data_IF_567296553444
#
_entry.id   IF_567296553444
#
_cell.length_a   1.000
_cell.length_b   1.000
_cell.length_c   1.000
_cell.angle_alpha   90.00
_cell.angle_beta   90.00
_cell.angle_gamma   90.00
#
_symmetry.space_group_name_H-M   'P 1'
#
loop_
_entity.id
_entity.type
_entity.pdbx_description
1 polymer ?
#
# COMPACT_ATOMS: atom_id res chain seq x y z
N UNK A 1 -25.90 61.48 -72.21
CA UNK A 1 -25.69 61.47 -70.58
C UNK A 1 -25.27 59.56 -70.39
N UNK A 2 -24.20 59.73 -70.47
CA UNK A 2 -23.52 58.05 -70.03
C UNK A 2 -22.58 58.46 -69.32
N UNK A 3 -22.33 58.20 -67.76
CA UNK A 3 -21.88 57.65 -66.45
C UNK A 3 -20.53 56.63 -66.99
N UNK A 4 -19.21 57.14 -66.42
CA UNK A 4 -18.25 56.73 -66.69
C UNK A 4 -18.31 56.39 -65.10
N UNK A 5 -17.95 54.89 -64.43
CA UNK A 5 -17.74 54.63 -63.57
C UNK A 5 -16.33 54.11 -63.42
N UNK A 6 -15.41 54.22 -62.65
CA UNK A 6 -13.79 53.99 -62.63
C UNK A 6 -13.54 53.10 -61.83
N UNK A 7 -13.32 51.73 -62.10
CA UNK A 7 -12.96 50.84 -60.90
C UNK A 7 -11.62 50.44 -60.35
N UNK A 8 -11.52 51.21 -59.58
CA UNK A 8 -10.21 50.98 -59.37
C UNK A 8 -9.42 49.93 -58.69
N UNK A 9 -8.39 48.82 -59.16
CA UNK A 9 -8.33 47.46 -58.49
C UNK A 9 -6.88 47.74 -57.83
N UNK A 10 -7.45 47.82 -56.50
CA UNK A 10 -5.92 47.72 -55.45
C UNK A 10 -5.40 46.18 -55.54
N UNK A 11 -4.61 45.71 -55.67
CA UNK A 11 -3.81 44.36 -55.91
C UNK A 11 -2.82 44.75 -54.25
N UNK A 12 -3.82 43.88 -53.21
CA UNK A 12 -2.57 43.47 -52.07
C UNK A 12 -2.47 42.52 -51.75
N UNK A 13 -0.97 42.32 -52.32
CA UNK A 13 -0.10 41.31 -51.79
C UNK A 13 -0.18 41.28 -50.15
N UNK A 14 -0.75 40.71 -49.26
CA UNK A 14 -0.41 40.64 -47.70
C UNK A 14 -0.04 39.05 -47.63
N UNK A 15 0.85 38.80 -46.97
CA UNK A 15 1.84 37.98 -46.47
C UNK A 15 0.69 36.86 -45.66
N UNK A 16 0.23 36.32 -46.22
CA UNK A 16 0.12 34.85 -45.41
C UNK A 16 0.76 33.57 -45.41
N UNK A 17 1.19 33.48 -44.44
CA UNK A 17 2.65 32.08 -43.83
C UNK A 17 2.72 32.78 -42.36
N UNK A 18 2.21 32.13 -41.28
CA UNK A 18 2.32 32.31 -40.11
C UNK A 18 1.61 31.90 -39.07
N UNK A 19 -0.31 31.78 -39.52
CA UNK A 19 -1.00 31.80 -38.31
C UNK A 19 -1.91 30.20 -38.38
N UNK A 20 -1.33 29.24 -39.58
CA UNK A 20 -2.09 27.90 -39.63
C UNK A 20 -1.46 26.93 -38.74
N UNK A 21 -0.44 27.13 -38.27
CA UNK A 21 -0.02 26.10 -37.41
C UNK A 21 0.06 26.03 -36.00
N UNK A 22 -0.57 27.11 -35.51
CA UNK A 22 -0.83 27.53 -34.16
C UNK A 22 -2.31 27.11 -33.54
N UNK A 23 -2.76 26.98 -34.25
CA UNK A 23 -4.62 26.75 -34.25
C UNK A 23 -5.16 25.48 -34.31
N UNK A 24 -3.82 24.08 -34.86
CA UNK A 24 -4.19 22.94 -34.62
C UNK A 24 -3.95 22.06 -33.82
N UNK A 25 -2.83 22.55 -32.63
CA UNK A 25 -2.87 21.72 -31.48
C UNK A 25 -3.74 22.14 -30.26
N UNK A 26 -5.04 23.40 -30.63
CA UNK A 26 -5.58 23.80 -29.40
C UNK A 26 -7.23 23.12 -29.88
N UNK A 27 -7.48 22.15 -31.14
CA UNK A 27 -8.49 21.15 -31.07
C UNK A 27 -8.27 20.01 -31.56
N UNK A 28 -7.49 19.58 -30.59
CA UNK A 28 -7.76 18.02 -29.88
C UNK A 28 -9.00 18.20 -29.01
N UNK A 29 -10.34 18.04 -29.36
CA UNK A 29 -11.49 17.40 -29.48
C UNK A 29 -10.90 15.98 -28.78
N UNK A 30 -11.03 15.60 -27.31
CA UNK A 30 -10.67 14.47 -26.49
C UNK A 30 -12.25 13.74 -27.02
N UNK A 31 -12.06 12.95 -28.38
CA UNK A 31 -13.40 11.86 -28.26
C UNK A 31 -14.02 11.02 -26.90
N UNK A 32 -14.81 12.03 -26.36
CA UNK A 32 -15.38 10.95 -25.54
C UNK A 32 -15.74 9.40 -25.73
N UNK A 33 -15.53 8.67 -25.86
CA UNK A 33 -16.05 7.15 -25.90
C UNK A 33 -17.44 7.38 -25.56
N UNK A 34 -17.97 6.96 -27.08
CA UNK A 34 -19.60 7.63 -27.21
C UNK A 34 -20.26 5.81 -26.87
N UNK A 35 -19.52 5.33 -25.85
CA UNK A 35 -20.27 3.93 -24.94
C UNK A 35 -20.35 4.75 -23.88
N UNK A 36 -21.67 5.16 -23.11
CA UNK A 36 -22.04 6.15 -21.70
C UNK A 36 -21.66 5.39 -20.70
N UNK A 37 -21.45 5.85 -19.98
CA UNK A 37 -20.54 5.67 -18.43
C UNK A 37 -21.52 4.60 -17.83
N UNK A 38 -21.31 3.08 -18.15
CA UNK A 38 -22.08 2.13 -17.30
C UNK A 38 -21.23 2.18 -15.48
N UNK A 39 -22.11 2.63 -14.99
CA UNK A 39 -21.96 2.60 -13.37
C UNK A 39 -22.17 0.73 -13.10
N UNK A 40 -20.85 1.15 -12.61
CA UNK A 40 -19.95 -0.61 -12.56
C UNK A 40 -21.70 -1.47 -11.55
N UNK A 41 -21.89 -2.25 -12.02
CA UNK A 41 -22.75 -2.46 -11.07
C UNK A 41 -21.90 -3.89 -10.14
N UNK A 42 -21.57 -3.59 -8.51
CA UNK A 42 -20.99 -3.97 -7.90
C UNK A 42 -21.44 -5.17 -7.15
N UNK A 43 -22.85 -5.51 -7.42
CA UNK A 43 -23.32 -6.76 -6.86
C UNK A 43 -22.95 -7.95 -6.73
N UNK A 44 -22.79 -8.70 -7.94
CA UNK A 44 -21.68 -9.95 -8.12
C UNK A 44 -20.05 -9.55 -8.20
N UNK A 45 -19.87 -8.60 -7.95
CA UNK A 45 -18.53 -8.99 -7.11
C UNK A 45 -18.42 -8.81 -5.88
N UNK A 46 -19.18 -8.47 -4.79
CA UNK A 46 -19.87 -8.21 -3.47
C UNK A 46 -20.35 -9.62 -3.13
N UNK A 47 -21.01 -10.22 -3.72
CA UNK A 47 -21.71 -11.72 -3.70
C UNK A 47 -20.66 -12.44 -3.67
N UNK A 48 -19.36 -12.65 -4.82
CA UNK A 48 -18.61 -13.31 -4.52
C UNK A 48 -17.34 -13.61 -3.68
N UNK A 49 -17.41 -12.05 -3.08
CA UNK A 49 -15.98 -11.96 -2.40
C UNK A 49 -16.47 -11.72 -0.55
N UNK A 50 -18.00 -11.45 -0.32
CA UNK A 50 -18.26 -11.37 1.02
C UNK A 50 -18.24 -12.44 2.03
N UNK A 51 -18.26 -13.77 1.70
CA UNK A 51 -17.67 -14.95 2.67
C UNK A 51 -16.56 -14.76 2.55
N UNK A 52 -15.71 -14.09 1.55
CA UNK A 52 -14.06 -14.36 2.00
C UNK A 52 -13.18 -13.45 3.18
N UNK A 53 -14.68 -12.74 3.96
CA UNK A 53 -14.39 -11.37 4.99
C UNK A 53 -15.23 -11.99 6.12
N UNK A 54 -13.85 -11.80 7.47
CA UNK A 54 -14.33 -12.62 8.18
C UNK A 54 -14.61 -11.21 9.69
N UNK A 55 -14.73 -11.43 10.44
CA UNK A 55 -15.23 -10.47 11.71
C UNK A 55 -14.35 -11.18 12.70
N UNK A 56 -13.11 -9.49 13.32
CA UNK A 56 -11.95 -10.41 14.42
C UNK A 56 -12.58 -9.94 15.94
N UNK A 57 -12.73 -10.34 16.88
CA UNK A 57 -12.49 -9.94 18.24
C UNK A 57 -11.48 -10.84 18.79
N UNK A 58 -10.35 -9.41 19.90
CA UNK A 58 -9.54 -10.35 20.15
C UNK A 58 -9.42 -9.63 22.06
N UNK A 59 -9.18 -10.34 23.00
CA UNK A 59 -9.24 -10.18 23.92
C UNK A 59 -8.03 -9.69 25.02
N UNK A 60 -7.60 -9.02 25.28
CA UNK A 60 -6.15 -8.31 26.02
C UNK A 60 -6.94 -8.13 27.30
N UNK A 61 -6.21 -8.49 28.30
CA UNK A 61 -6.33 -8.63 29.63
C UNK A 61 -5.07 -7.39 30.19
N UNK A 62 -5.96 -6.20 30.66
CA UNK A 62 -4.82 -5.10 31.49
C UNK A 62 -4.56 -5.01 32.73
N UNK A 63 -3.77 -4.62 33.44
CA UNK A 63 -3.52 -4.38 35.19
C UNK A 63 -3.64 -2.95 35.38
N UNK A 64 -4.64 -2.87 36.10
CA UNK A 64 -5.12 -1.06 36.15
C UNK A 64 -5.00 -1.18 37.58
N UNK A 65 -4.12 0.08 37.85
CA UNK A 65 -3.90 0.23 39.73
C UNK A 65 -4.97 0.81 40.00
N UNK A 66 -5.42 -0.29 41.13
CA UNK A 66 -6.83 0.75 42.05
C UNK A 66 -6.16 1.41 42.85
N UNK A 67 -6.36 3.04 42.60
CA UNK A 67 -6.33 3.96 43.51
C UNK A 67 -7.49 4.91 44.23
N UNK A 68 -7.62 4.63 45.77
CA UNK A 68 -8.80 5.16 46.60
C UNK A 68 -8.13 6.00 47.36
N UNK A 69 -8.88 7.23 46.68
CA UNK A 69 -8.89 8.72 47.73
C UNK A 69 -8.93 8.22 48.93
N UNK A 70 -8.62 8.75 50.08
CA UNK A 70 -9.25 8.29 51.56
C UNK A 70 -8.65 9.72 52.44
N UNK A 71 -9.47 10.46 53.00
CA UNK A 71 -8.82 11.90 53.71
C UNK A 71 -7.59 12.86 52.90
N UNK A 72 -7.45 12.71 51.95
CA UNK A 72 -6.50 13.17 50.86
C UNK A 72 -5.58 12.46 50.24
N UNK A 73 -5.15 11.39 50.95
CA UNK A 73 -4.42 10.33 50.62
C UNK A 73 -4.55 9.86 49.56
N UNK A 74 -3.67 9.07 48.43
CA UNK A 74 -3.95 8.55 47.42
C UNK A 74 -3.41 6.80 48.15
N UNK A 75 -4.23 6.04 48.01
CA UNK A 75 -3.51 4.45 48.64
C UNK A 75 -3.71 3.61 47.76
N UNK A 76 -2.71 2.83 47.35
CA UNK A 76 -2.92 1.65 46.46
C UNK A 76 -3.43 0.84 46.82
N UNK A 77 -4.34 0.25 46.27
CA UNK A 77 -5.40 -0.82 46.42
C UNK A 77 -5.01 -2.26 45.67
N UNK A 78 -4.17 -2.28 45.27
CA UNK A 78 -3.64 -3.27 44.20
C UNK A 78 -4.33 -2.94 42.98
N UNK A 79 -4.14 -4.02 41.97
CA UNK A 79 -4.33 -4.06 40.60
C UNK A 79 -5.60 -4.78 40.15
N UNK A 80 -6.45 -4.44 39.17
CA UNK A 80 -7.42 -4.92 38.95
C UNK A 80 -7.21 -5.52 37.65
N UNK A 81 -7.31 -6.89 37.37
CA UNK A 81 -7.11 -7.06 36.06
C UNK A 81 -8.80 -6.79 35.43
N UNK A 82 -8.75 -6.09 34.34
CA UNK A 82 -9.46 -5.54 33.01
C UNK A 82 -9.59 -6.07 31.83
N UNK A 83 -10.92 -6.82 31.13
CA UNK A 83 -10.52 -7.15 29.88
C UNK A 83 -10.88 -5.96 28.87
N UNK A 84 -10.26 -5.67 27.71
CA UNK A 84 -10.41 -5.62 27.13
C UNK A 84 -10.91 -6.28 25.75
N UNK A 85 -11.43 -5.62 24.66
CA UNK A 85 -11.51 -6.19 23.52
C UNK A 85 -11.54 -5.17 22.67
N UNK A 86 -10.71 -6.03 21.41
CA UNK A 86 -10.89 -4.82 20.11
C UNK A 86 -11.11 -5.76 18.93
N UNK A 87 -11.59 -5.20 17.49
CA UNK A 87 -12.22 -5.90 16.81
C UNK A 87 -11.70 -4.77 15.43
N UNK A 88 -12.10 -5.75 14.89
CA UNK A 88 -11.14 -5.92 13.19
C UNK A 88 -12.08 -6.87 11.84
N UNK A 89 -11.21 -6.58 10.97
CA UNK A 89 -11.73 -7.64 10.24
C UNK A 89 -10.41 -8.60 9.51
N UNK A 90 -10.77 -9.68 8.79
CA UNK A 90 -9.62 -10.50 8.28
C UNK A 90 -9.73 -11.00 6.71
N UNK A 91 -9.22 -11.43 6.26
CA UNK A 91 -9.44 -11.27 4.59
C UNK A 91 -9.07 -13.42 4.50
N UNK A 92 -10.14 -14.51 4.66
CA UNK A 92 -9.55 -15.44 3.63
C UNK A 92 -8.95 -15.80 2.70
N UNK A 93 -7.45 -16.52 2.99
CA UNK A 93 -7.00 -16.37 1.71
C UNK A 93 -6.30 -17.84 1.56
N UNK A 94 -6.76 -18.80 2.39
CA UNK A 94 -6.83 -20.35 1.83
C UNK A 94 -7.83 -21.24 1.99
N UNK A 95 -8.23 -22.11 1.65
CA UNK A 95 -9.03 -22.84 1.71
C UNK A 95 -8.73 -24.22 2.98
N UNK A 96 -7.47 -24.11 3.57
CA UNK A 96 -6.42 -24.51 4.82
C UNK A 96 -6.86 -23.68 6.00
N UNK A 97 -7.82 -22.39 5.76
CA UNK A 97 -8.46 -21.04 6.77
C UNK A 97 -6.92 -20.48 7.04
N UNK A 98 -6.42 -20.36 6.46
CA UNK A 98 -5.19 -18.81 6.71
C UNK A 98 -5.87 -17.48 6.53
N UNK A 99 -6.12 -16.18 7.32
CA UNK A 99 -6.40 -15.18 7.22
C UNK A 99 -5.53 -14.32 7.58
N UNK A 100 -5.47 -12.97 6.42
CA UNK A 100 -4.75 -11.98 6.68
C UNK A 100 -5.35 -11.05 7.00
N UNK A 101 -4.83 -10.39 8.85
CA UNK A 101 -5.42 -9.03 8.77
C UNK A 101 -4.41 -8.16 9.18
N UNK A 102 -4.22 -7.16 10.16
CA UNK A 102 -3.63 -5.83 10.12
C UNK A 102 -2.94 -6.28 11.55
N UNK A 103 -1.73 -6.21 12.05
CA UNK A 103 -1.24 -6.67 13.19
C UNK A 103 -1.54 -5.64 14.43
N UNK A 104 -2.09 -4.83 14.34
CA UNK A 104 -2.63 -3.83 14.96
C UNK A 104 -4.19 -4.66 15.60
N UNK A 105 -4.83 -4.96 14.59
CA UNK A 105 -5.95 -5.32 15.34
C UNK A 105 -5.77 -6.85 16.05
N UNK A 106 -4.36 -7.58 16.10
CA UNK A 106 -4.17 -9.05 17.21
C UNK A 106 -3.32 -8.42 17.86
N UNK A 107 -2.87 -7.00 18.02
CA UNK A 107 -1.13 -6.97 18.80
C UNK A 107 -2.16 -7.01 20.54
N UNK A 108 -0.79 -7.80 20.77
CA UNK A 108 -0.87 -8.13 22.54
C UNK A 108 -2.24 -8.74 22.79
N UNK A 109 -2.98 -9.54 21.96
CA UNK A 109 -4.16 -10.72 21.92
C UNK A 109 -3.97 -11.81 22.95
N UNK A 110 -4.67 -12.23 23.78
CA UNK A 110 -4.85 -13.30 24.92
C UNK A 110 -5.42 -14.29 23.97
N UNK A 111 -6.42 -13.74 23.20
CA UNK A 111 -6.91 -14.63 22.65
C UNK A 111 -7.85 -13.92 21.60
N UNK A 112 -7.82 -15.02 20.33
CA UNK A 112 -8.33 -14.38 18.76
C UNK A 112 -9.65 -15.00 18.55
N UNK A 113 -11.27 -14.53 18.35
CA UNK A 113 -11.98 -15.22 17.71
C UNK A 113 -12.03 -15.03 16.61
N UNK A 114 -12.54 -15.44 15.38
CA UNK A 114 -12.91 -15.31 14.12
C UNK A 114 -14.35 -16.07 13.82
N UNK A 115 -15.38 -14.62 13.65
CA UNK A 115 -16.34 -15.08 13.44
C UNK A 115 -17.00 -14.80 11.52
N UNK A 116 -16.93 -15.92 11.14
CA UNK A 116 -17.20 -16.34 9.69
C UNK A 116 -18.91 -15.85 9.19
N UNK A 117 -18.76 -14.88 7.99
CA UNK A 117 -19.84 -14.83 7.76
C UNK A 117 -21.53 -15.61 7.48
N UNK A 118 -21.14 -17.20 7.61
CA UNK A 118 -22.28 -17.74 8.39
C UNK A 118 -22.55 -17.32 9.39
N UNK A 119 -21.90 -16.89 10.36
CA UNK A 119 -22.17 -16.98 11.59
C UNK A 119 -21.15 -17.85 13.06
N UNK A 120 -20.68 -19.04 12.49
CA UNK A 120 -19.47 -19.80 13.00
C UNK A 120 -18.75 -18.72 13.80
N UNK A 121 -18.41 -19.30 14.97
CA UNK A 121 -17.53 -18.30 15.74
C UNK A 121 -16.72 -19.81 16.27
N UNK A 122 -14.97 -19.11 15.10
CA UNK A 122 -13.98 -20.31 15.62
C UNK A 122 -12.78 -19.51 16.09
N UNK A 123 -11.92 -20.46 17.27
CA UNK A 123 -10.80 -19.54 17.61
C UNK A 123 -10.06 -19.60 16.49
N UNK A 124 -9.01 -18.90 16.55
CA UNK A 124 -8.13 -18.52 15.60
C UNK A 124 -6.65 -18.80 16.48
N UNK A 125 -5.79 -19.20 15.86
CA UNK A 125 -4.07 -19.14 16.51
C UNK A 125 -3.20 -17.67 15.42
N UNK A 126 -2.53 -17.00 16.48
CA UNK A 126 -1.46 -16.57 15.59
C UNK A 126 -0.98 -17.23 14.74
N UNK A 127 -0.02 -17.24 13.59
CA UNK A 127 0.77 -17.52 13.07
C UNK A 127 2.06 -16.98 13.31
N UNK A 128 1.87 -15.60 13.12
CA UNK A 128 2.95 -14.48 13.02
C UNK A 128 2.85 -13.06 12.71
N UNK A 129 3.17 -11.83 13.06
CA UNK A 129 3.00 -10.69 12.93
C UNK A 129 4.33 -9.93 12.21
N UNK A 130 3.97 -8.73 11.60
CA UNK A 130 5.07 -8.22 10.74
C UNK A 130 4.03 -6.95 11.18
N UNK A 131 4.76 -6.12 12.41
CA UNK A 131 4.58 -4.65 12.98
C UNK A 131 5.05 -3.63 11.72
N UNK A 132 6.38 -3.80 10.92
CA UNK A 132 6.77 -3.09 9.72
C UNK A 132 5.94 -3.05 8.56
N UNK A 133 4.98 -3.78 8.18
CA UNK A 133 3.76 -3.39 7.28
C UNK A 133 2.43 -3.14 7.99
N UNK A 134 2.30 -3.92 9.35
CA UNK A 134 1.00 -3.77 10.04
C UNK A 134 -0.10 -5.06 9.25
N UNK A 135 0.81 -5.69 9.23
CA UNK A 135 0.54 -7.47 8.27
C UNK A 135 0.41 -8.71 9.87
N UNK A 136 -0.91 -9.25 9.76
CA UNK A 136 -0.70 -10.42 10.68
C UNK A 136 -1.28 -11.54 9.69
N UNK A 137 -0.85 -13.08 10.49
CA UNK A 137 -1.32 -13.84 9.09
C UNK A 137 -2.01 -14.78 10.78
N UNK A 138 -3.27 -15.06 10.32
CA UNK A 138 -3.91 -16.26 11.26
C UNK A 138 -4.49 -17.51 10.74
N UNK A 139 -4.26 -18.39 11.58
CA UNK A 139 -5.21 -19.83 11.55
C UNK A 139 -6.23 -19.77 11.73
N UNK A 140 -7.27 -20.45 11.06
CA UNK A 140 -8.71 -21.04 12.02
C UNK A 140 -8.89 -22.41 11.48
N UNK A 141 -9.64 -23.36 11.87
CA UNK A 141 -9.90 -25.01 11.71
C UNK A 141 -11.53 -24.86 11.46
N UNK A 142 -11.86 -24.79 10.08
CA UNK A 142 -12.98 -24.40 9.82
C UNK A 142 -13.33 -25.18 8.34
N UNK A 143 -14.40 -25.82 7.90
CA UNK A 143 -14.98 -26.49 6.93
C UNK A 143 -15.75 -25.08 6.18
N UNK A 144 -15.30 -25.00 4.66
CA UNK A 144 -16.53 -24.69 3.54
C UNK A 144 -16.28 -23.09 3.42
N UNK A 145 -15.10 -22.81 3.53
CA UNK A 145 -14.09 -21.36 3.45
C UNK A 145 -14.30 -21.17 2.42
N UNK A 146 -14.28 -20.11 2.14
CA UNK A 146 -14.24 -19.15 1.02
C UNK A 146 -13.40 -18.02 0.24
N UNK A 147 -12.05 -18.63 0.20
CA UNK A 147 -10.94 -17.84 -0.11
C UNK A 147 -11.29 -16.76 -1.17
N UNK A 148 -10.81 -15.13 -0.76
CA UNK A 148 -10.61 -14.44 -2.05
C UNK A 148 -9.54 -14.71 -2.84
N UNK A 149 -9.65 -14.58 -4.16
CA UNK A 149 -8.78 -15.08 -4.83
C UNK A 149 -7.56 -13.95 -5.35
N UNK A 150 -6.45 -14.25 -4.71
CA UNK A 150 -5.38 -13.16 -4.92
C UNK A 150 -5.15 -12.16 -6.11
N UNK A 151 -5.47 -10.79 -6.05
CA UNK A 151 -4.62 -10.40 -7.56
C UNK A 151 -3.19 -9.70 -8.11
N UNK A 152 -3.34 -8.84 -8.55
CA UNK A 152 -2.23 -8.16 -8.61
C UNK A 152 -2.13 -6.69 -8.30
N UNK A 153 -1.35 -6.07 -7.18
CA UNK A 153 -1.26 -4.30 -7.14
C UNK A 153 -0.46 -3.91 -7.69
N UNK A 154 0.53 -4.24 -8.83
CA UNK A 154 1.28 -3.80 -9.42
C UNK A 154 0.76 -3.53 -10.58
N UNK A 155 -0.01 -4.27 -11.21
CA UNK A 155 -1.47 -4.15 -12.25
C UNK A 155 -2.33 -2.97 -11.85
N UNK A 156 -2.75 -2.74 -10.37
CA UNK A 156 -3.79 -1.77 -10.39
C UNK A 156 -3.33 -0.81 -10.83
N UNK A 157 -4.66 0.30 -11.25
CA UNK A 157 -4.36 1.73 -11.64
C UNK A 157 -4.73 2.50 -11.12
N UNK A 158 -4.79 3.85 -10.83
CA UNK A 158 -5.23 4.68 -10.47
C UNK A 158 -6.45 5.43 -11.30
N UNK A 159 -7.47 5.55 -10.99
CA UNK A 159 -9.02 5.86 -11.31
C UNK A 159 -10.23 3.77 -11.93
N UNK A 160 -9.04 3.35 -11.21
CA UNK A 160 -9.54 2.34 -11.47
C UNK A 160 -10.57 1.69 -10.38
N UNK A 161 -11.84 1.34 -10.58
CA UNK A 161 -13.07 0.85 -9.71
C UNK A 161 -12.62 -0.23 -8.36
N UNK A 162 -12.77 -0.01 -7.45
CA UNK A 162 -12.73 -0.92 -6.18
C UNK A 162 -14.24 -1.14 -5.32
N UNK A 163 -13.85 -2.26 -4.39
CA UNK A 163 -14.82 -2.45 -3.27
C UNK A 163 -13.68 -2.65 -2.26
N UNK A 164 -14.33 -1.66 -0.86
CA UNK A 164 -13.28 -2.28 0.10
C UNK A 164 -14.67 -2.59 0.96
N UNK A 165 -14.33 -4.13 1.80
CA UNK A 165 -15.20 -5.05 2.40
C UNK A 165 -14.63 -5.36 3.62
N UNK A 166 -15.64 -4.88 4.71
CA UNK A 166 -14.95 -5.38 6.01
C UNK A 166 -16.31 -5.56 6.80
N UNK A 167 -15.91 -6.49 8.53
CA UNK A 167 -17.06 -7.01 9.07
C UNK A 167 -17.07 -6.25 10.44
N UNK A 168 -17.27 -5.16 10.05
CA UNK A 168 -17.46 -3.91 11.79
C UNK A 168 -18.51 -4.79 12.36
N UNK A 169 -18.24 -4.55 13.83
CA UNK A 169 -19.17 -4.93 15.01
C UNK A 169 -19.77 -6.23 14.98
N UNK A 170 -19.62 -7.23 14.28
CA UNK A 170 -20.37 -8.67 14.06
C UNK A 170 -21.55 -8.62 13.59
N UNK A 171 -22.04 -7.48 12.63
CA UNK A 171 -23.51 -7.62 12.42
C UNK A 171 -23.42 -8.69 10.51
N UNK A 172 -23.25 -7.83 9.67
CA UNK A 172 -23.53 -8.17 8.53
C UNK A 172 -22.39 -7.51 7.42
N UNK A 173 -21.14 -8.28 6.66
CA UNK A 173 -20.53 -7.58 6.10
C UNK A 173 -20.61 -6.21 5.61
N UNK A 174 -19.56 -5.51 5.43
CA UNK A 174 -20.11 -3.64 5.24
C UNK A 174 -19.13 -4.02 3.93
N UNK A 175 -19.68 -3.47 3.03
CA UNK A 175 -19.42 -2.68 1.18
C UNK A 175 -19.60 -1.72 0.91
N UNK A 176 -18.34 -1.07 0.51
CA UNK A 176 -18.16 0.17 -0.16
C UNK A 176 -17.42 0.41 -1.17
N UNK A 177 -17.89 0.85 -2.34
CA UNK A 177 -17.11 1.18 -3.54
C UNK A 177 -16.78 2.76 -3.39
N UNK A 178 -15.50 2.50 -4.37
CA UNK A 178 -14.57 3.77 -4.97
C UNK A 178 -13.48 3.48 -6.22
N UNK A 179 -12.62 3.98 -6.09
CA UNK A 179 -12.15 4.52 -6.94
C UNK A 179 -10.19 4.26 -6.05
N UNK A 180 -9.50 3.51 -7.14
CA UNK A 180 -7.60 3.80 -6.62
C UNK A 180 -7.71 5.33 -6.81
N UNK A 181 -7.53 6.00 -5.90
CA UNK A 181 -7.41 7.50 -5.90
C UNK A 181 -5.34 7.65 -6.48
N UNK A 182 -5.01 6.71 -5.11
CA UNK A 182 -3.21 6.83 -5.95
C UNK A 182 -2.43 5.57 -5.23
N UNK A 183 -1.07 5.47 -5.40
CA UNK A 183 -0.69 4.05 -5.64
C UNK A 183 0.80 4.89 -4.32
N UNK A 184 1.45 4.25 -3.78
CA UNK A 184 2.66 4.54 -3.27
C UNK A 184 2.94 5.61 -2.20
N UNK A 185 1.75 5.57 -1.28
CA UNK A 185 1.56 7.02 -0.29
C UNK A 185 2.12 5.98 0.78
N UNK A 186 3.48 6.98 1.93
CA UNK A 186 3.62 7.18 2.65
C UNK A 186 3.48 7.84 3.50
N UNK A 187 2.46 7.70 4.48
CA UNK A 187 1.72 8.40 5.85
C UNK A 187 2.40 8.58 7.05
N UNK A 188 3.30 8.08 7.33
CA UNK A 188 4.12 7.90 8.62
C UNK A 188 3.30 7.28 9.34
N UNK A 189 2.50 6.86 9.44
CA UNK A 189 1.29 6.14 10.21
C UNK A 189 1.80 4.59 10.96
N UNK A 190 3.12 3.99 10.47
CA UNK A 190 3.49 2.64 11.06
C UNK A 190 4.77 3.15 11.94
N UNK A 191 4.29 2.84 13.39
CA UNK A 191 5.21 3.80 14.78
C UNK A 191 7.00 3.11 14.00
N UNK A 192 7.83 3.91 13.96
CA UNK A 192 9.30 3.45 14.09
C UNK A 192 9.56 3.27 15.41
N UNK A 193 9.43 2.13 15.78
CA UNK A 193 10.17 2.21 17.23
C UNK A 193 11.34 1.62 17.02
N UNK A 194 12.57 2.33 17.95
CA UNK A 194 13.61 2.02 17.51
C UNK A 194 13.74 0.41 18.03
N UNK A 195 14.92 0.01 17.48
CA UNK A 195 15.20 -1.63 17.42
C UNK A 195 14.09 -2.41 16.57
N UNK A 196 13.39 -1.64 16.73
CA UNK A 196 12.34 -2.65 14.95
C UNK A 196 12.87 -2.42 13.78
N UNK A 197 12.28 -3.02 12.42
CA UNK A 197 12.40 -2.78 11.25
C UNK A 197 12.16 -1.86 10.58
N UNK A 198 12.49 -0.96 9.91
CA UNK A 198 12.06 0.43 9.26
C UNK A 198 10.50 0.00 8.26
N UNK A 199 9.96 0.67 9.09
CA UNK A 199 8.03 0.59 8.36
C UNK A 199 7.90 0.95 6.80
N UNK A 200 7.47 -0.53 6.14
CA UNK A 200 7.73 -0.30 4.59
C UNK A 200 5.59 0.07 4.56
N UNK A 201 5.84 1.86 4.37
CA UNK A 201 4.46 2.25 4.12
C UNK A 201 4.61 2.86 2.27
N UNK A 202 3.55 1.90 1.56
CA UNK A 202 3.33 2.00 0.41
C UNK A 202 1.66 1.75 -0.32
N UNK A 203 1.10 2.63 0.10
CA UNK A 203 -0.63 2.37 0.43
C UNK A 203 -1.03 2.46 -0.46
N UNK A 204 -1.65 1.56 -1.22
CA UNK A 204 -2.92 2.04 -2.14
C UNK A 204 -3.79 2.98 -1.55
N UNK A 205 -4.56 4.10 -2.31
CA UNK A 205 -4.95 5.44 -1.75
C UNK A 205 -6.39 5.17 -2.40
N UNK A 206 -7.75 5.14 -1.36
CA UNK A 206 -9.16 4.48 -2.34
C UNK A 206 -9.53 5.67 -1.22
N UNK A 207 -11.03 6.45 -2.26
CA UNK A 207 -11.54 6.98 -1.89
C UNK A 207 -13.14 6.09 -1.26
N UNK A 208 -13.23 4.42 -1.27
CA UNK A 208 -13.92 3.68 -1.27
C UNK A 208 -14.12 4.01 0.83
N UNK A 209 -15.30 4.38 1.40
CA UNK A 209 -15.01 4.83 2.40
C UNK A 209 -15.07 3.33 3.61
N UNK A 210 -13.53 3.83 4.51
CA UNK A 210 -13.34 2.72 5.61
C UNK A 210 -13.56 3.72 6.83
N UNK A 211 -14.34 3.06 7.57
CA UNK A 211 -14.38 3.06 9.16
C UNK A 211 -13.74 2.08 10.15
N UNK A 212 -13.65 2.42 11.89
CA UNK A 212 -13.28 1.48 12.69
C UNK A 212 -14.31 0.37 11.83
N UNK A 213 -13.58 -0.96 12.40
CA UNK A 213 -13.61 -2.28 12.30
C UNK A 213 -13.49 -2.67 10.96
N UNK A 214 -13.53 -1.95 9.79
CA UNK A 214 -12.95 -2.43 8.40
C UNK A 214 -11.67 -2.68 8.66
N UNK A 215 -10.60 -2.33 9.32
CA UNK A 215 -9.33 -2.98 9.44
C UNK A 215 -8.82 -4.13 9.57
N UNK A 216 -7.93 -4.67 8.51
CA UNK A 216 -8.14 -6.02 8.01
C UNK A 216 -8.50 -6.77 7.14
N UNK A 217 -9.82 -5.64 6.57
CA UNK A 217 -10.82 -6.33 5.93
C UNK A 217 -9.91 -6.36 3.90
N UNK A 218 -10.77 -6.28 3.04
CA UNK A 218 -10.55 -6.26 1.65
C UNK A 218 -10.34 -5.33 0.95
N UNK A 219 -9.39 -5.08 0.16
CA UNK A 219 -10.10 -4.49 -0.86
C UNK A 219 -9.80 -5.42 -2.47
N UNK A 220 -10.80 -4.84 -2.84
CA UNK A 220 -11.12 -5.95 -4.33
C UNK A 220 -11.57 -5.21 -5.70
N UNK A 221 -10.49 -5.71 -6.24
CA UNK A 221 -10.90 -5.06 -7.57
C UNK A 221 -12.24 -5.33 -8.39
N UNK A 222 -12.62 -5.36 -9.94
CA UNK A 222 -13.91 -5.49 -10.54
C UNK A 222 -13.87 -6.87 -11.13
N UNK A 223 -13.14 -7.34 -11.17
CA UNK A 223 -12.97 -9.17 -11.13
C UNK A 223 -12.86 -10.01 -9.62
N UNK A 224 -13.62 -9.26 -8.45
CA UNK A 224 -13.08 -10.09 -7.26
C UNK A 224 -11.84 -10.68 -7.06
N UNK A 225 -11.02 -9.77 -7.77
CA UNK A 225 -9.86 -10.60 -6.96
C UNK A 225 -9.16 -9.78 -5.61
N UNK A 226 -8.30 -9.74 -4.76
CA UNK A 226 -7.91 -9.33 -3.37
C UNK A 226 -6.05 -8.25 -4.19
N UNK A 227 -6.47 -6.99 -4.25
CA UNK A 227 -5.45 -6.02 -4.41
C UNK A 227 -4.82 -5.48 -3.16
N UNK A 228 -5.58 -5.56 -2.31
CA UNK A 228 -4.81 -4.99 -0.77
C UNK A 228 -5.96 -5.41 0.77
N UNK A 229 -4.92 -5.30 0.98
CA UNK A 229 -5.90 -5.12 3.43
C UNK A 229 -5.73 -4.00 3.59
N UNK A 230 -7.30 -3.75 3.45
CA UNK A 230 -7.78 -2.24 4.21
C UNK A 230 -6.84 -2.47 5.38
N UNK A 231 -5.72 -1.03 6.07
CA UNK A 231 -5.58 -0.49 7.48
C UNK A 231 -5.73 0.61 7.66
N UNK A 232 -6.23 1.30 7.39
CA UNK A 232 -6.07 2.69 8.05
C UNK A 232 -6.79 3.92 7.32
N UNK A 233 -7.37 4.82 8.13
CA UNK A 233 -7.61 6.39 7.35
C UNK A 233 -6.91 7.16 7.90
N UNK A 234 -6.64 8.43 6.75
CA UNK A 234 -6.04 9.38 7.49
C UNK A 234 -7.24 10.23 7.69
N UNK A 235 -7.41 10.62 8.92
CA UNK A 235 -8.37 11.22 10.12
C UNK A 235 -8.00 11.78 11.08
N UNK A 236 -8.20 13.08 12.19
CA UNK A 236 -7.76 13.34 12.80
C UNK A 236 -8.56 12.78 14.18
N UNK A 237 -9.99 12.25 13.96
CA UNK A 237 -10.58 12.19 14.56
C UNK A 237 -11.11 10.80 14.41
N UNK A 238 -10.71 9.84 13.66
CA UNK A 238 -11.18 8.81 13.19
C UNK A 238 -12.12 7.84 12.54
N UNK A 239 -12.58 9.09 11.99
CA UNK A 239 -13.31 9.23 11.03
C UNK A 239 -13.24 8.80 9.35
N UNK A 240 -13.88 8.62 8.46
CA UNK A 240 -13.75 8.67 6.66
C UNK A 240 -13.68 10.15 6.78
N UNK A 241 -12.98 10.75 5.94
CA UNK A 241 -12.59 12.05 5.29
C UNK A 241 -12.17 11.99 3.89
N UNK A 242 -12.35 10.62 2.91
CA UNK A 242 -12.08 10.89 1.77
C UNK A 242 -11.29 10.54 1.88
N UNK A 243 -10.30 10.05 2.92
CA UNK A 243 -8.49 9.19 2.61
C UNK A 243 -8.98 7.95 2.80
N UNK A 244 -9.04 6.42 2.69
CA UNK A 244 -8.84 5.38 2.70
C UNK A 244 -7.58 4.32 2.45
N UNK A 245 -6.60 4.09 2.92
CA UNK A 245 -5.80 3.43 2.59
C UNK A 245 -5.60 1.73 2.79
N UNK A 246 -4.96 0.84 2.09
CA UNK A 246 -4.96 -0.50 1.96
C UNK A 246 -3.14 -0.99 1.57
N UNK A 247 -2.75 -1.92 1.94
CA UNK A 247 -1.22 -2.28 2.04
C UNK A 247 -2.08 -3.14 0.58
N UNK A 248 -0.70 -3.50 -0.39
CA UNK A 248 -0.69 -4.01 -1.35
C UNK A 248 -0.71 -5.36 -1.10
N UNK A 249 -1.42 -6.34 -2.15
CA UNK A 249 -1.92 -7.69 -1.95
C UNK A 249 -0.28 -8.77 -2.03
N UNK A 250 0.72 -7.86 -3.56
CA UNK A 250 1.67 -8.38 -3.60
C UNK A 250 2.66 -8.28 -2.59
N UNK A 251 2.88 -7.47 -1.51
CA UNK A 251 3.38 -7.23 -0.38
C UNK A 251 3.05 -8.31 0.60
N UNK A 252 1.29 -8.16 0.91
CA UNK A 252 0.94 -8.87 2.27
C UNK A 252 0.77 -10.32 1.56
N UNK A 253 1.16 -10.80 0.31
CA UNK A 253 1.14 -12.26 -0.30
C UNK A 253 2.45 -12.90 0.40
N UNK A 254 3.87 -11.93 0.18
CA UNK A 254 4.73 -11.97 1.10
C UNK A 254 5.07 -12.32 1.94
N UNK A 255 4.57 -11.15 2.71
CA UNK A 255 4.38 -11.76 4.32
C UNK A 255 4.16 -12.46 4.82
N UNK A 256 2.64 -12.96 4.19
CA UNK A 256 1.42 -14.32 4.74
C UNK A 256 2.65 -15.77 4.51
N UNK A 257 3.34 -15.72 3.20
CA UNK A 257 4.14 -17.23 2.77
C UNK A 257 5.54 -17.06 3.75
N UNK A 258 5.74 -15.78 3.86
CA UNK A 258 7.31 -15.64 5.23
C UNK A 258 6.78 -16.39 6.67
N UNK A 259 5.30 -15.57 6.82
CA UNK A 259 5.17 -16.04 8.14
C UNK A 259 4.43 -17.61 8.36
N UNK A 260 4.21 -17.97 7.10
CA UNK A 260 3.53 -19.42 7.23
C UNK A 260 4.69 -20.37 7.24
N UNK A 261 5.98 -19.73 6.62
CA UNK A 261 7.29 -20.72 6.65
C UNK A 261 8.49 -20.56 7.69
N UNK A 262 8.53 -19.47 8.34
CA UNK A 262 9.59 -19.17 8.79
C UNK A 262 9.18 -18.68 10.12
N UNK A 263 7.29 -18.47 10.62
CA UNK A 263 7.11 -17.53 11.56
C UNK A 263 7.60 -16.00 12.16
N UNK A 264 8.56 -15.46 10.89
CA UNK A 264 8.64 -14.15 10.70
C UNK A 264 9.17 -13.81 9.39
N UNK A 265 9.24 -12.16 9.12
CA UNK A 265 9.35 -12.15 7.29
C UNK A 265 11.15 -11.89 7.43
N UNK A 266 11.36 -12.80 6.28
CA UNK A 266 12.58 -12.48 5.71
C UNK A 266 12.62 -11.27 4.60
N UNK A 267 13.64 -9.81 5.43
CA UNK A 267 13.37 -9.20 4.92
C UNK A 267 14.75 -8.57 4.21
N UNK A 268 14.99 -8.50 2.68
CA UNK A 268 16.45 -7.79 2.30
C UNK A 268 16.51 -6.40 2.43
N UNK A 269 17.57 -6.06 2.23
CA UNK A 269 17.77 -4.82 2.77
C UNK A 269 19.38 -4.49 1.57
N UNK A 270 19.19 -3.12 1.22
CA UNK A 270 20.18 -2.25 -0.10
C UNK A 270 21.42 -2.02 1.08
N UNK A 271 21.08 -1.55 2.14
CA UNK A 271 22.03 -0.49 3.28
C UNK A 271 22.19 0.44 2.18
N UNK A 272 21.00 1.33 1.98
CA UNK A 272 21.14 2.72 1.55
C UNK A 272 19.94 3.62 1.86
N UNK A 273 20.74 4.99 2.58
CA UNK A 273 19.63 5.98 2.76
C UNK A 273 19.58 6.82 1.45
N UNK A 274 18.09 7.26 1.05
CA UNK A 274 17.94 8.05 -0.03
C UNK A 274 17.30 8.97 0.32
N UNK A 275 16.70 10.00 -0.79
CA UNK A 275 16.60 11.32 -1.11
C UNK A 275 15.26 11.50 -2.15
N UNK A 276 13.99 11.69 -2.15
CA UNK A 276 13.11 12.03 -2.95
C UNK A 276 14.01 12.58 -3.90
N UNK A 277 13.48 12.69 -5.27
CA UNK A 277 13.98 13.80 -6.22
C UNK A 277 13.25 14.88 -6.31
N UNK A 278 13.70 16.38 -6.01
CA UNK A 278 13.17 17.70 -6.58
C UNK A 278 13.52 18.04 -7.95
N UNK A 279 12.40 18.94 -8.68
CA UNK A 279 12.74 19.59 -9.72
C UNK A 279 14.17 20.40 -9.57
N UNK A 280 14.61 20.82 -8.61
CA UNK A 280 15.74 21.49 -8.32
C UNK A 280 17.09 20.66 -8.82
N UNK A 281 16.93 19.75 -7.91
CA UNK A 281 18.00 17.93 -7.91
C UNK A 281 18.08 18.11 -9.20
N UNK A 282 16.98 17.55 -10.22
CA UNK A 282 17.13 17.35 -11.53
C UNK A 282 17.61 18.02 -12.51
N UNK A 283 17.23 19.47 -11.99
CA UNK A 283 17.66 20.25 -13.35
C UNK A 283 19.33 20.38 -13.12
N UNK A 284 20.12 20.13 -11.56
CA UNK A 284 21.18 20.31 -11.37
C UNK A 284 21.96 19.23 -11.76
N UNK A 285 20.94 18.21 -12.01
CA UNK A 285 21.92 16.68 -12.52
C UNK A 285 21.61 17.15 -14.39
N UNK A 286 20.65 17.70 -14.60
CA UNK A 286 20.66 17.68 -15.93
C UNK A 286 20.08 17.13 -16.71
N UNK A 287 18.37 16.68 -15.50
CA UNK A 287 17.35 15.70 -16.12
C UNK A 287 16.43 16.31 -16.99
N UNK A 288 15.54 15.97 -17.39
CA UNK A 288 14.53 16.73 -18.38
C UNK A 288 13.23 16.26 -17.73
N UNK A 289 13.25 15.08 -16.86
CA UNK A 289 11.95 14.58 -16.16
C UNK A 289 12.52 14.52 -14.30
N UNK A 290 11.94 14.25 -13.31
CA UNK A 290 11.97 14.37 -11.79
C UNK A 290 11.45 12.90 -11.70
N UNK A 291 12.42 12.09 -11.37
CA UNK A 291 12.14 10.38 -11.46
C UNK A 291 13.59 10.24 -10.45
N UNK A 292 13.10 8.49 -10.08
CA UNK A 292 14.34 7.63 -9.28
C UNK A 292 14.45 8.47 -7.96
N UNK A 293 15.21 7.69 -7.16
CA UNK A 293 15.32 8.09 -5.83
C UNK A 293 16.87 8.13 -5.42
N UNK A 294 17.33 9.16 -5.15
CA UNK A 294 18.90 9.63 -4.81
C UNK A 294 19.55 8.67 -3.48
N UNK A 295 20.54 8.03 -4.12
CA UNK A 295 21.67 7.64 -3.09
C UNK A 295 22.38 8.52 -1.68
N UNK A 296 21.45 8.84 -0.90
CA UNK A 296 22.12 10.04 0.01
C UNK A 296 23.72 9.55 0.68
N UNK A 297 23.25 8.41 1.12
CA UNK A 297 24.65 7.30 1.42
C UNK A 297 24.33 5.86 0.89
N UNK A 298 25.56 5.10 0.82
CA UNK A 298 25.43 4.00 0.85
C UNK A 298 26.52 3.64 2.10
N UNK A 299 25.73 2.67 3.15
CA UNK A 299 26.47 2.05 4.18
C UNK A 299 27.89 1.38 3.34
N UNK A 300 29.05 1.24 4.23
CA UNK A 300 30.29 0.36 3.89
C UNK A 300 29.77 -1.06 4.27
N UNK A 301 30.43 -1.73 3.60
CA UNK A 301 30.20 -3.50 3.03
C UNK A 301 28.82 -4.06 3.25
N UNK A 302 27.85 -3.16 3.03
CA UNK A 302 26.16 -3.36 2.49
C UNK A 302 26.27 -3.86 1.01
N UNK A 303 24.76 -4.63 1.06
CA UNK A 303 24.33 -4.90 -0.19
C UNK A 303 24.78 -3.74 -1.60
N UNK A 304 24.31 -3.02 -1.09
CA UNK A 304 24.70 -2.01 -2.43
C UNK A 304 25.97 -1.79 -2.77
N UNK A 305 26.86 -1.27 -1.89
CA UNK A 305 28.07 -1.21 -1.82
C UNK A 305 28.87 -2.37 -2.39
N UNK A 306 28.74 -3.83 -1.82
CA UNK A 306 29.43 -4.38 -2.89
C UNK A 306 29.03 -4.90 -4.11
N UNK A 307 27.72 -4.68 -4.64
CA UNK A 307 27.44 -4.43 -5.95
C UNK A 307 27.89 -3.07 -6.83
N UNK A 308 28.30 -2.40 -6.12
CA UNK A 308 29.86 -0.80 -6.57
C UNK A 308 28.54 0.40 -6.74
N UNK A 309 27.59 0.20 -5.61
CA UNK A 309 26.41 1.47 -5.79
C UNK A 309 27.26 2.87 -4.88
N UNK A 310 26.78 4.13 -5.29
CA UNK A 310 27.66 4.91 -4.78
C UNK A 310 26.73 6.17 -3.82
N UNK A 311 27.18 6.64 -2.80
CA UNK A 311 26.37 8.35 -3.06
C UNK A 311 26.57 8.90 -4.38
N UNK A 312 25.00 9.46 -4.24
CA UNK A 312 24.91 10.10 -5.82
C UNK A 312 24.70 9.97 -6.80
N UNK A 313 24.48 7.98 -6.80
CA UNK A 313 23.36 7.85 -7.67
C UNK A 313 22.29 7.73 -7.56
N UNK A 314 21.66 8.16 -9.15
CA UNK A 314 19.71 8.29 -8.80
C UNK A 314 19.36 6.90 -8.91
N UNK A 315 18.95 5.90 -8.30
CA UNK A 315 18.01 4.82 -8.68
C UNK A 315 17.17 4.82 -9.20
N UNK A 316 16.97 4.30 -10.68
CA UNK A 316 15.81 4.09 -11.27
C UNK A 316 14.66 2.88 -11.18
N UNK A 317 15.53 1.88 -11.22
CA UNK A 317 14.73 0.67 -11.56
C UNK A 317 15.13 -0.23 -10.44
N UNK A 318 14.33 -1.09 -9.34
CA UNK A 318 14.66 -2.42 -8.68
C UNK A 318 14.35 -3.15 -9.54
N UNK A 319 14.86 -4.14 -9.15
CA UNK A 319 13.67 -5.89 -10.05
C UNK A 319 12.99 -5.46 -11.30
N UNK A 320 13.72 -4.57 -11.91
CA UNK A 320 12.90 -4.12 -13.34
C UNK A 320 11.84 -3.44 -12.85
N UNK A 321 11.06 -3.15 -11.61
CA UNK A 321 10.09 -2.04 -11.46
C UNK A 321 10.58 -0.58 -11.46
N UNK A 322 10.16 0.55 -12.00
CA UNK A 322 10.37 2.07 -11.93
C UNK A 322 10.29 2.28 -10.27
N UNK A 323 11.44 2.96 -9.71
CA UNK A 323 10.93 3.81 -8.07
C UNK A 323 11.41 5.35 -8.60
N UNK A 324 10.59 5.86 -7.78
CA UNK A 324 10.08 7.22 -8.30
C UNK A 324 10.17 8.02 -6.34
N UNK A 325 9.58 7.03 -5.66
CA UNK A 325 9.79 7.89 -4.31
C UNK A 325 10.27 6.33 -3.22
N UNK A 326 10.70 7.08 -1.74
CA UNK A 326 11.20 6.19 -1.21
C UNK A 326 10.14 4.71 -0.73
N UNK A 327 9.06 5.16 -0.86
CA UNK A 327 7.71 4.14 -0.75
C UNK A 327 7.76 2.88 -1.54
N UNK A 328 7.36 3.37 -2.95
CA UNK A 328 7.94 2.52 -4.16
C UNK A 328 9.12 1.55 -4.28
N UNK A 329 10.29 2.18 -3.53
CA UNK A 329 11.56 1.56 -3.42
C UNK A 329 11.33 0.43 -2.18
N UNK A 330 10.65 0.96 -0.88
CA UNK A 330 11.10 -0.07 -0.14
C UNK A 330 9.79 -1.08 -0.43
N UNK A 331 8.92 -0.64 -0.72
CA UNK A 331 7.85 -1.43 -0.96
C UNK A 331 8.24 -2.66 -2.43
N UNK A 332 9.32 -2.12 -3.25
CA UNK A 332 9.95 -3.59 -4.14
C UNK A 332 11.27 -4.09 -3.37
N UNK A 333 11.66 -3.26 -2.65
CA UNK A 333 13.06 -4.55 -2.02
C UNK A 333 12.68 -5.11 -0.24
N UNK A 334 11.17 -4.38 -0.04
CA UNK A 334 11.06 -5.62 1.13
C UNK A 334 9.95 -6.66 0.51
N UNK A 335 9.65 -7.31 -0.98
CA UNK A 335 8.99 -8.38 -1.33
C UNK A 335 10.45 -9.20 -1.56
N UNK A 336 11.61 -9.03 -1.68
CA UNK A 336 12.71 -9.85 -1.94
C UNK A 336 13.23 -10.38 -0.23
N UNK A 337 13.86 -11.19 -0.38
CA UNK A 337 14.10 -11.82 1.29
C UNK A 337 16.25 -11.80 0.49
N UNK A 338 16.63 -11.72 1.72
CA UNK A 338 18.37 -12.44 2.19
C UNK A 338 18.62 -13.34 1.14
N UNK A 339 19.67 -12.67 0.30
CA UNK A 339 20.01 -13.90 -0.78
C UNK A 339 19.65 -13.66 -2.12
N UNK A 340 18.75 -13.04 -2.44
CA UNK A 340 17.76 -12.52 -3.16
C UNK A 340 18.58 -11.80 -4.24
N UNK A 341 19.20 -12.40 -5.66
CA UNK A 341 19.55 -11.33 -6.75
C UNK A 341 18.58 -10.33 -7.17
N UNK A 342 18.79 -8.95 -7.14
CA UNK A 342 17.81 -8.43 -7.57
C UNK A 342 18.74 -6.98 -8.82
N UNK A 343 18.12 -7.00 -9.62
CA UNK A 343 18.72 -6.47 -10.90
C UNK A 343 18.78 -4.49 -9.89
N UNK A 344 19.38 -3.63 -10.39
CA UNK A 344 19.47 -2.26 -10.25
C UNK A 344 19.74 -1.85 -11.18
N UNK A 345 18.88 -0.73 -12.06
CA UNK A 345 19.35 0.22 -12.92
C UNK A 345 19.48 1.77 -12.42
N UNK A 346 20.34 2.30 -12.19
CA UNK A 346 20.91 3.59 -11.80
C UNK A 346 21.56 4.65 -12.70
N UNK A 347 21.31 5.54 -12.88
CA UNK A 347 21.89 6.89 -13.26
C UNK A 347 23.05 7.34 -12.60
N UNK A 348 24.25 7.56 -12.91
CA UNK A 348 25.91 8.17 -12.85
C UNK A 348 26.68 8.85 -13.52
N UNK A 349 27.10 10.09 -13.62
CA UNK A 349 27.78 10.69 -14.46
C UNK A 349 27.11 10.77 -16.03
N UNK A 350 26.22 11.42 -16.21
CA UNK A 350 25.41 11.41 -17.42
C UNK A 350 24.66 9.86 -18.25
N UNK A 351 24.84 8.97 -17.65
CA UNK A 351 24.80 7.76 -18.20
C UNK A 351 23.85 6.64 -17.30
N UNK A 352 23.34 5.64 -18.18
CA UNK A 352 22.66 4.76 -17.32
C UNK A 352 22.94 3.91 -17.10
N UNK A 353 23.54 3.01 -15.63
CA UNK A 353 24.00 1.68 -15.67
C UNK A 353 23.21 0.61 -15.05
N UNK A 354 23.57 -0.99 -14.92
CA UNK A 354 22.75 -2.20 -14.21
C UNK A 354 23.83 -2.90 -13.53
N UNK A 355 23.15 -2.93 -12.48
CA UNK A 355 24.10 -3.86 -11.64
C UNK A 355 23.05 -4.86 -10.81
N UNK A 356 23.51 -5.95 -10.68
CA UNK A 356 22.49 -6.92 -9.48
C UNK A 356 23.47 -7.30 -8.11
N UNK A 357 22.44 -6.53 -7.86
CA UNK A 357 22.74 -6.59 -6.01
C UNK A 357 22.67 -7.91 -5.16
N UNK A 358 22.65 -8.20 -4.57
CA UNK A 358 23.12 -9.82 -3.91
C UNK A 358 22.42 -9.08 -2.24
N UNK A 359 21.11 -8.98 -2.12
CA UNK A 359 20.28 -8.54 -0.96
C UNK A 359 20.80 -9.35 0.63
N UNK A 360 20.65 -8.50 1.84
CA UNK A 360 21.32 -8.97 2.82
C UNK A 360 20.22 -8.81 4.07
N UNK A 361 20.71 -9.58 4.82
CA UNK A 361 19.64 -9.29 6.25
C UNK A 361 19.86 -8.06 6.85
N UNK A 362 19.10 -7.83 8.41
CA UNK A 362 19.44 -6.40 8.92
C UNK A 362 20.92 -6.85 9.80
N UNK A 363 21.10 -8.55 9.45
CA UNK A 363 22.64 -8.64 10.17
C UNK A 363 23.39 -8.67 9.18
N UNK A 364 23.55 -8.14 8.15
CA UNK A 364 24.41 -7.86 7.02
C UNK A 364 24.56 -9.55 6.26
N UNK A 365 24.19 -10.50 6.31
CA UNK A 365 24.53 -11.78 6.13
C UNK A 365 23.41 -12.08 4.46
N UNK A 366 23.48 -13.48 4.14
CA UNK A 366 22.50 -13.50 3.01
C UNK A 366 21.24 -14.29 3.35
N UNK A 367 21.71 -15.31 4.88
CA UNK A 367 21.34 -16.64 5.18
C UNK A 367 19.32 -15.78 5.36
N UNK A 368 18.50 -16.93 5.21
CA UNK A 368 17.61 -16.91 5.89
C UNK A 368 17.66 -16.55 7.61
N UNK A 369 16.86 -16.04 8.19
CA UNK A 369 16.96 -15.58 9.63
C UNK A 369 15.78 -17.10 9.72
N UNK A 370 15.71 -17.82 10.85
CA UNK A 370 15.49 -19.30 11.24
C UNK A 370 14.97 -18.96 12.85
N UNK A 371 13.92 -18.44 13.18
CA UNK A 371 13.68 -18.78 15.16
C UNK A 371 13.68 -20.59 15.80
#
# INVERSE_FOLDING_TARGET
>A
MKKLVFVLTMALIGCQSGQTQQNEEMNRVVTMPTQGVRYADFSDVAALTIDGVVHIRTVQTRLTPLYQSFFGFIINQGVQRKEYSAYGSGVIISDEGYILTNNHVVQHAEQIQVTLNDKRVVPAQLIGTDPATDLALLKIEADGLKPIPMGNSDSARVGQPVLAIGNPFNLTSTVTAGIISAKARNMGIIENTRGMESPIESFIQTDAAVNPGNSGGALVDANARLIGIVTAIASADGYYTGYSFAIPVNLAQKVADDLRRYGHVQRGYLGVNVVEMSSSMAAQMGLKEVKGVLLARVVPDCAADRAGLKQGDLLLKVAGVEVNSFAEMMEEVGRHAPGDLVDVTYYRNGKTHSTTVTLQNSQGTTAVIRR
#
